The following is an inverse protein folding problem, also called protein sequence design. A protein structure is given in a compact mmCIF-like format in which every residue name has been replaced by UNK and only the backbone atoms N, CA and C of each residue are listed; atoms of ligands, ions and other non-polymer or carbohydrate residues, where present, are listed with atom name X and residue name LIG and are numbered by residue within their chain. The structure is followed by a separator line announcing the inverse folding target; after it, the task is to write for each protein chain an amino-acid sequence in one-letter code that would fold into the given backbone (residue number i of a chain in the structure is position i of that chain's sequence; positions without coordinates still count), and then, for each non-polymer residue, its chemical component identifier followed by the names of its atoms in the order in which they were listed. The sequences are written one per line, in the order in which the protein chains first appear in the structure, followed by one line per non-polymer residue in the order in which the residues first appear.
data_IF_738021635433
#
_entry.id   IF_738021635433
#
_cell.length_a   1.000
_cell.length_b   1.000
_cell.length_c   1.000
_cell.angle_alpha   90.00
_cell.angle_beta   90.00
_cell.angle_gamma   90.00
#
_symmetry.space_group_name_H-M   'P 1'
#
loop_
_entity.id
_entity.type
_entity.pdbx_description
1 polymer ?
#
# COMPACT_ATOMS: atom_id res chain seq x y z
N UNK A 1 4.14 34.13 5.39
CA UNK A 1 4.48 33.51 4.78
C UNK A 1 5.55 32.32 4.55
N UNK A 2 6.09 31.26 5.50
CA UNK A 2 6.94 30.68 5.38
C UNK A 2 7.24 28.84 6.19
N UNK A 3 6.30 28.65 6.15
CA UNK A 3 5.63 27.64 7.13
C UNK A 3 5.48 26.40 5.69
N UNK A 4 4.80 26.69 4.69
CA UNK A 4 4.26 25.61 3.54
C UNK A 4 5.74 25.06 2.55
N UNK A 5 6.91 25.79 2.62
CA UNK A 5 8.13 25.53 1.98
C UNK A 5 8.95 24.67 2.92
N UNK A 6 8.67 24.34 4.11
CA UNK A 6 9.46 23.62 4.63
C UNK A 6 8.88 21.70 4.68
N UNK A 7 7.42 21.72 5.14
CA UNK A 7 6.56 20.41 4.79
C UNK A 7 7.19 20.09 3.34
N UNK A 8 7.44 21.08 2.18
CA UNK A 8 7.72 20.27 1.05
C UNK A 8 9.19 19.54 1.03
N UNK A 9 10.21 20.33 1.67
CA UNK A 9 10.95 19.34 1.30
C UNK A 9 11.27 17.99 2.14
N UNK A 10 10.51 17.81 3.43
CA UNK A 10 10.76 16.09 3.82
C UNK A 10 10.26 15.20 3.61
N UNK A 11 8.97 15.17 2.51
CA UNK A 11 7.87 14.63 1.69
C UNK A 11 8.71 14.12 0.88
N UNK A 12 9.62 15.38 0.42
CA UNK A 12 10.89 15.01 -0.88
C UNK A 12 12.06 14.18 -0.11
N UNK A 13 12.27 13.85 0.85
CA UNK A 13 13.50 13.13 1.45
C UNK A 13 12.97 11.37 1.92
N UNK A 14 11.75 11.27 2.28
CA UNK A 14 11.49 9.85 2.30
C UNK A 14 10.91 9.30 0.87
N UNK A 15 10.78 10.15 0.32
CA UNK A 15 9.97 9.63 -0.91
C UNK A 15 11.29 9.68 -2.27
N UNK A 16 12.15 10.40 -1.42
CA UNK A 16 13.90 10.94 -2.47
C UNK A 16 14.53 9.93 -2.48
N UNK A 17 14.53 9.11 -1.48
CA UNK A 17 14.98 7.89 -1.78
C UNK A 17 14.58 6.66 -2.24
N UNK A 18 12.94 6.66 -2.81
CA UNK A 18 12.77 6.01 -4.26
C UNK A 18 12.65 7.20 -5.23
N UNK A 19 12.30 8.31 -5.24
CA UNK A 19 12.62 9.46 -6.12
C UNK A 19 13.99 10.17 -6.49
N UNK A 20 15.30 8.91 -6.58
CA UNK A 20 16.39 9.17 -7.18
C UNK A 20 16.45 8.58 -8.27
N UNK A 21 15.50 8.44 -9.65
CA UNK A 21 15.74 8.40 -10.61
C UNK A 21 15.55 9.69 -11.93
N UNK A 22 16.24 10.25 -11.93
CA UNK A 22 16.90 11.16 -13.40
C UNK A 22 17.65 9.87 -14.18
N UNK A 23 16.46 9.35 -14.65
CA UNK A 23 17.05 8.10 -15.72
C UNK A 23 15.42 7.62 -15.70
N UNK A 24 14.61 7.79 -15.28
CA UNK A 24 12.65 6.80 -15.11
C UNK A 24 12.12 7.39 -16.98
N UNK A 25 11.99 6.42 -17.73
CA UNK A 25 11.01 6.85 -19.21
C UNK A 25 10.13 6.83 -18.67
N UNK A 26 9.01 8.13 -18.96
CA UNK A 26 7.83 7.70 -19.32
C UNK A 26 7.07 6.91 -20.32
N UNK A 27 6.08 6.34 -20.23
CA UNK A 27 5.89 5.07 -20.92
C UNK A 27 4.32 5.56 -21.48
N UNK A 28 3.91 6.19 -20.40
CA UNK A 28 2.14 6.74 -20.71
C UNK A 28 1.67 7.60 -19.37
N UNK A 29 0.76 8.62 -19.81
CA UNK A 29 0.52 9.26 -18.87
C UNK A 29 -1.33 9.06 -19.03
N UNK A 30 -1.74 8.07 -19.04
CA UNK A 30 -2.66 7.57 -19.19
C UNK A 30 -2.72 6.28 -19.03
N UNK A 31 -3.66 5.48 -18.23
CA UNK A 31 -3.92 4.30 -17.98
C UNK A 31 -4.30 3.34 -19.33
N UNK A 32 -3.52 2.87 -19.71
CA UNK A 32 -2.88 1.88 -21.22
C UNK A 32 -4.35 0.84 -21.03
N UNK A 33 -4.99 -0.09 -22.39
CA UNK A 33 -6.27 -0.41 -22.21
C UNK A 33 -6.02 -1.87 -21.81
N UNK A 34 -4.74 -2.16 -21.58
CA UNK A 34 -4.59 -3.51 -20.99
C UNK A 34 -4.77 -3.80 -19.37
N UNK A 35 -4.31 -2.47 -18.87
CA UNK A 35 -4.47 -2.19 -17.49
C UNK A 35 -5.48 -1.78 -17.65
N UNK A 36 -6.45 -1.26 -18.14
CA UNK A 36 -7.83 -0.99 -17.38
C UNK A 36 -8.61 -1.98 -17.92
N UNK A 37 -8.15 -3.08 -18.57
CA UNK A 37 -9.27 -4.58 -19.21
C UNK A 37 -9.14 -5.22 -17.43
N UNK A 38 -7.70 -5.65 -17.25
CA UNK A 38 -7.30 -5.70 -15.97
C UNK A 38 -7.50 -5.43 -14.38
N UNK A 39 -7.69 -4.08 -14.23
CA UNK A 39 -8.64 -3.50 -13.41
C UNK A 39 -9.99 -4.00 -13.67
N UNK A 40 -10.57 -4.39 -14.38
CA UNK A 40 -12.17 -4.32 -14.47
C UNK A 40 -12.01 -6.15 -14.47
N UNK A 41 -10.63 -6.92 -14.21
CA UNK A 41 -11.13 -7.87 -13.66
C UNK A 41 -10.32 -8.44 -12.27
N UNK A 42 -10.23 -7.36 -11.57
CA UNK A 42 -9.72 -6.96 -10.83
C UNK A 42 -11.01 -7.09 -9.17
N UNK A 43 -12.28 -7.40 -9.83
CA UNK A 43 -13.72 -7.70 -8.92
C UNK A 43 -13.49 -6.19 -8.44
N UNK A 44 -13.82 -6.26 -7.15
CA UNK A 44 -14.10 -5.58 -6.37
C UNK A 44 -13.07 -4.11 -6.23
N UNK A 45 -12.10 -4.44 -5.85
CA UNK A 45 -10.93 -3.81 -5.10
C UNK A 45 -10.18 -3.08 -6.93
N UNK A 46 -10.55 -3.31 -7.93
CA UNK A 46 -10.11 -2.93 -9.24
C UNK A 46 -11.07 -1.54 -9.26
N UNK A 47 -12.44 -2.02 -9.24
CA UNK A 47 -13.27 -0.73 -9.02
C UNK A 47 -12.94 0.36 -8.07
N UNK A 48 -12.43 -0.01 -7.16
CA UNK A 48 -12.67 0.89 -6.14
C UNK A 48 -11.31 1.81 -6.28
N UNK A 49 -10.11 1.05 -7.02
CA UNK A 49 -8.92 1.86 -7.51
C UNK A 49 -9.65 2.45 -8.60
N UNK A 50 -10.28 2.34 -9.72
CA UNK A 50 -10.72 3.42 -10.51
C UNK A 50 -11.62 4.19 -10.20
N UNK A 51 -12.18 3.67 -8.96
CA UNK A 51 -13.48 5.24 -8.08
C UNK A 51 -12.58 6.05 -7.69
N UNK A 52 -11.65 5.99 -7.04
CA UNK A 52 -10.56 6.63 -6.58
C UNK A 52 -10.14 7.57 -7.03
N UNK A 53 -9.11 7.07 -8.68
CA UNK A 53 -8.48 7.61 -9.52
C UNK A 53 -9.60 8.63 -9.82
N UNK A 54 -10.68 8.29 -9.89
CA UNK A 54 -11.63 9.52 -10.86
C UNK A 54 -12.47 10.80 -9.76
N UNK A 55 -12.89 9.48 -8.48
CA UNK A 55 -12.99 10.29 -7.43
C UNK A 55 -12.16 11.68 -6.68
N UNK A 56 -10.79 11.34 -7.09
CA UNK A 56 -9.81 12.46 -6.61
C UNK A 56 -9.13 12.90 -7.62
N UNK A 57 -9.17 12.69 -8.64
CA UNK A 57 -8.61 13.48 -9.84
C UNK A 57 -7.22 12.99 -10.03
N UNK A 58 -6.99 11.37 -9.42
CA UNK A 58 -5.87 11.41 -9.03
C UNK A 58 -4.49 11.20 -10.62
N UNK A 59 -3.64 11.63 -11.29
CA UNK A 59 -3.01 11.32 -12.35
C UNK A 59 -2.32 10.42 -12.06
N UNK A 60 -2.05 9.68 -12.92
CA UNK A 60 -1.40 8.03 -13.46
C UNK A 60 -0.56 8.03 -14.36
N UNK A 61 0.92 8.55 -14.12
CA UNK A 61 1.88 7.82 -14.99
C UNK A 61 2.40 6.53 -14.79
N UNK A 62 3.12 6.18 -15.76
CA UNK A 62 3.67 4.74 -16.23
C UNK A 62 4.75 4.93 -16.53
N UNK A 63 5.93 4.70 -15.94
CA UNK A 63 7.45 4.62 -16.15
C UNK A 63 7.84 3.47 -16.10
N UNK A 64 9.45 3.84 -16.81
CA UNK A 64 10.24 2.58 -16.38
C UNK A 64 11.27 2.53 -15.57
N UNK A 65 11.14 1.53 -14.04
CA UNK A 65 12.12 2.05 -13.53
C UNK A 65 11.92 2.60 -11.98
N UNK A 66 12.08 3.14 -10.84
CA UNK A 66 11.63 3.71 -9.69
C UNK A 66 10.82 2.93 -8.78
N UNK A 67 9.95 1.91 -9.30
CA UNK A 67 9.09 1.91 -8.12
C UNK A 67 7.59 2.32 -8.56
N UNK A 68 6.89 1.76 -7.88
CA UNK A 68 5.64 2.57 -7.93
C UNK A 68 5.29 3.04 -6.83
N UNK A 69 4.50 4.52 -6.74
CA UNK A 69 4.71 5.13 -5.24
C UNK A 69 3.82 6.27 -6.35
N UNK A 70 2.90 6.66 -4.58
CA UNK A 70 1.89 7.60 -4.94
C UNK A 70 2.29 8.88 -4.37
N UNK A 71 2.71 9.56 -5.12
CA UNK A 71 3.01 11.34 -4.42
C UNK A 71 2.43 12.54 -4.55
N UNK A 72 1.94 12.35 -3.00
CA UNK A 72 0.91 13.04 -2.13
C UNK A 72 0.80 14.60 -2.24
N UNK A 73 1.91 15.10 -2.57
CA UNK A 73 2.24 16.98 -3.10
C UNK A 73 1.94 17.09 -4.31
N UNK A 74 1.56 15.94 -5.67
CA UNK A 74 1.32 15.97 -7.09
C UNK A 74 -0.17 15.78 -7.42
N UNK A 75 -0.35 15.11 -6.66
CA UNK A 75 -1.38 13.72 -7.07
C UNK A 75 -1.45 13.22 -7.50
N UNK A 76 -0.59 12.37 -7.97
CA UNK A 76 0.20 11.80 -8.94
C UNK A 76 0.90 10.46 -8.85
N UNK A 77 0.11 9.37 -9.23
CA UNK A 77 0.35 7.95 -8.66
C UNK A 77 1.72 7.95 -9.91
N UNK A 78 2.55 7.30 -9.71
CA UNK A 78 3.57 6.76 -10.95
C UNK A 78 3.74 5.11 -10.99
N UNK A 79 3.45 4.80 -11.82
CA UNK A 79 3.54 2.91 -11.96
C UNK A 79 4.83 2.56 -12.76
N UNK A 80 5.27 1.35 -11.99
CA UNK A 80 6.65 0.84 -12.82
C UNK A 80 6.65 -0.45 -13.38
N UNK A 81 6.11 -0.16 -15.01
CA UNK A 81 6.24 -0.80 -16.00
C UNK A 81 6.84 -2.52 -15.88
N UNK A 82 8.22 -2.70 -15.11
CA UNK A 82 8.70 -3.22 -14.90
C UNK A 82 8.80 -4.03 -13.43
N UNK A 83 7.78 -3.56 -12.52
CA UNK A 83 8.02 -4.20 -11.37
C UNK A 83 6.32 -4.88 -11.17
N UNK A 84 6.64 -5.90 -11.94
CA UNK A 84 5.55 -6.67 -11.80
C UNK A 84 4.16 -6.94 -12.94
N UNK A 85 3.10 -6.89 -12.59
CA UNK A 85 1.70 -6.40 -13.49
C UNK A 85 1.62 -4.91 -12.94
N UNK A 86 1.48 -4.27 -13.46
CA UNK A 86 0.80 -2.63 -14.08
C UNK A 86 -0.48 -2.58 -13.08
N UNK A 87 -1.81 -3.47 -13.33
CA UNK A 87 -2.92 -3.52 -12.51
C UNK A 87 -2.72 -3.75 -11.19
N UNK A 88 -2.21 -4.52 -10.57
CA UNK A 88 -1.84 -4.52 -9.39
C UNK A 88 -1.27 -3.49 -8.46
N UNK A 89 -0.26 -3.15 -9.22
CA UNK A 89 0.73 -1.80 -8.65
C UNK A 89 -0.32 -0.34 -8.83
N UNK A 90 -1.44 -0.40 -9.59
CA UNK A 90 -2.79 0.86 -9.72
C UNK A 90 -3.49 -0.05 -8.58
N UNK A 91 -3.98 -1.16 -8.01
CA UNK A 91 -4.29 -1.24 -6.93
C UNK A 91 -3.73 -0.12 -5.74
N UNK A 92 -2.70 -0.94 -5.82
CA UNK A 92 -1.59 -1.06 -4.47
C UNK A 92 -1.91 0.46 -4.38
N UNK A 93 -1.44 1.46 -4.90
CA UNK A 93 -1.18 3.39 -5.22
C UNK A 93 -2.46 3.71 -5.15
N UNK A 94 -3.53 3.39 -5.68
CA UNK A 94 -4.63 4.09 -5.34
C UNK A 94 -5.34 3.69 -3.99
N UNK A 95 -5.13 2.59 -2.98
CA UNK A 95 -5.10 2.98 -1.72
C UNK A 95 -4.42 3.57 -0.97
N UNK A 96 -3.12 4.06 -1.47
CA UNK A 96 -2.70 5.36 -0.61
C UNK A 96 -3.05 6.79 -1.34
N UNK A 97 -3.35 6.73 -2.56
CA UNK A 97 -4.79 7.97 -2.27
C UNK A 97 -5.53 8.00 -2.01
N UNK A 98 -6.43 7.01 -1.76
CA UNK A 98 -7.62 7.22 -0.96
C UNK A 98 -7.49 7.17 0.23
N UNK A 99 -6.24 6.72 1.51
CA UNK A 99 -6.27 7.04 2.63
C UNK A 99 -5.72 8.29 2.53
N UNK A 100 -4.57 9.14 1.82
CA UNK A 100 -4.26 10.73 1.57
C UNK A 100 -5.47 11.69 2.05
N UNK A 101 -6.89 11.67 0.67
CA UNK A 101 -7.58 11.83 0.26
C UNK A 101 -8.57 12.25 1.53
N UNK A 102 -9.11 11.09 2.26
CA UNK A 102 -9.45 10.65 3.51
C UNK A 102 -8.85 11.00 4.58
N UNK A 103 -7.54 11.80 4.37
CA UNK A 103 -6.71 12.23 5.84
C UNK A 103 -6.83 11.14 6.74
N UNK A 104 -6.50 10.19 6.68
CA UNK A 104 -5.89 8.98 7.14
C UNK A 104 -4.34 8.55 7.53
N UNK A 105 -3.83 9.04 6.28
CA UNK A 105 -2.43 8.77 5.92
C UNK A 105 -1.60 9.62 7.43
N UNK A 106 -0.33 8.93 7.41
CA UNK A 106 0.18 9.30 8.90
C UNK A 106 0.77 10.97 8.55
N UNK A 107 0.33 11.82 9.54
CA UNK A 107 1.34 12.92 9.88
C UNK A 107 2.01 13.12 10.76
N UNK A 108 3.69 13.22 10.16
CA UNK A 108 4.82 12.97 10.68
C UNK A 108 4.72 14.70 11.52
N UNK A 109 3.68 15.30 11.58
CA UNK A 109 3.90 17.00 12.60
C UNK A 109 2.70 16.79 13.39
N UNK A 110 1.72 15.73 13.39
CA UNK A 110 0.68 15.85 14.31
C UNK A 110 0.96 14.06 15.47
N UNK A 111 1.29 13.48 15.11
CA UNK A 111 1.74 12.00 15.33
C UNK A 111 3.09 11.90 16.15
N UNK A 112 2.88 11.43 16.87
CA UNK A 112 4.04 10.63 17.71
C UNK A 112 4.41 9.67 17.23
N UNK A 113 6.06 9.41 17.43
CA UNK A 113 6.36 8.34 16.30
C UNK A 113 6.10 6.73 16.25
N UNK A 114 5.19 6.32 17.56
CA UNK A 114 4.68 5.43 17.43
C UNK A 114 3.35 5.13 16.49
N UNK A 115 2.77 6.19 16.97
CA UNK A 115 1.47 6.53 16.28
C UNK A 115 1.88 6.74 14.30
N UNK A 116 2.35 7.34 14.25
CA UNK A 116 3.10 7.77 12.83
C UNK A 116 3.36 6.12 12.07
N UNK A 117 4.11 5.84 12.93
CA UNK A 117 4.47 4.09 12.14
C UNK A 117 3.76 3.16 12.22
N UNK A 118 2.36 2.81 13.48
CA UNK A 118 1.37 2.31 13.14
C UNK A 118 0.29 3.11 11.92
N UNK A 119 0.34 4.31 11.61
CA UNK A 119 -0.73 4.16 10.64
C UNK A 119 -0.19 3.96 9.29
N UNK A 120 1.12 4.39 9.41
CA UNK A 120 1.68 3.84 8.43
C UNK A 120 1.56 2.60 7.90
N UNK A 121 2.21 1.73 8.50
CA UNK A 121 1.75 0.01 8.57
C UNK A 121 0.42 -0.15 8.23
N UNK A 122 -0.41 0.18 8.98
CA UNK A 122 -1.90 0.07 8.49
C UNK A 122 -2.61 0.28 7.42
N UNK A 123 -1.61 1.50 6.58
CA UNK A 123 -2.21 1.70 4.88
C UNK A 123 -1.62 0.55 4.01
N UNK A 124 0.01 0.28 4.28
CA UNK A 124 0.32 -0.68 3.23
C UNK A 124 0.01 -1.94 3.69
N UNK A 125 -0.72 -2.26 4.99
CA UNK A 125 -1.00 -3.51 5.14
C UNK A 125 -2.63 -3.29 3.86
N UNK A 126 -3.26 -2.84 4.45
CA UNK A 126 -4.73 -2.66 3.27
C UNK A 126 -4.10 -2.30 1.93
N UNK A 127 -3.01 -1.32 1.75
CA UNK A 127 -2.39 -1.64 0.15
C UNK A 127 -2.06 -3.15 -0.31
N UNK A 128 -1.18 -3.47 -0.01
CA UNK A 128 -0.91 -5.00 -0.09
C UNK A 128 -2.08 -6.30 0.02
N UNK A 129 -3.13 -5.94 0.65
CA UNK A 129 -4.61 -6.67 0.78
C UNK A 129 -4.84 -6.74 -0.44
N UNK A 130 -5.54 -5.46 -0.67
CA UNK A 130 -6.50 -5.30 -1.98
C UNK A 130 -5.26 -5.68 -3.40
N UNK A 131 -3.81 -5.40 -3.27
CA UNK A 131 -2.96 -6.10 -4.40
C UNK A 131 -3.25 -7.51 -4.38
N UNK A 132 -3.19 -8.31 -3.53
CA UNK A 132 -3.30 -9.63 -3.22
C UNK A 132 -5.03 -9.76 -3.46
N UNK A 133 -5.83 -9.51 -2.98
CA UNK A 133 -7.40 -10.19 -3.49
C UNK A 133 -7.34 -9.33 -5.04
N UNK A 134 -6.76 -8.13 -5.47
CA UNK A 134 -6.98 -8.33 -6.83
C UNK A 134 -6.20 -9.10 -8.18
N UNK A 135 -5.09 -9.63 -7.29
CA UNK A 135 -4.41 -10.51 -8.10
C UNK A 135 -4.81 -11.87 -7.97
N UNK A 136 -5.61 -12.32 -6.83
CA UNK A 136 -5.78 -13.65 -7.31
C UNK A 136 -7.48 -13.60 -7.91
N UNK A 137 -8.43 -12.66 -7.72
CA UNK A 137 -9.57 -12.30 -9.12
C UNK A 137 -9.14 -12.05 -10.31
N UNK A 138 -7.67 -11.63 -10.62
CA UNK A 138 -6.97 -11.74 -12.00
C UNK A 138 -6.65 -12.85 -12.50
N UNK A 139 -5.73 -13.54 -11.62
CA UNK A 139 -5.65 -15.31 -11.87
C UNK A 139 -6.83 -15.90 -11.99
N UNK A 140 -7.96 -15.60 -11.44
CA UNK A 140 -9.27 -16.66 -11.75
C UNK A 140 -9.90 -16.45 -12.99
N UNK A 141 -9.43 -15.10 -13.63
CA UNK A 141 -9.40 -14.89 -15.05
C UNK A 141 -8.45 -15.16 -15.86
N UNK A 142 -8.10 -15.85 -15.43
CA UNK A 142 -6.30 -16.43 -16.38
C UNK A 142 -5.78 -15.05 -16.81
N UNK A 143 -5.54 -14.23 -16.33
CA UNK A 143 -4.89 -13.23 -16.14
C UNK A 143 -3.25 -13.63 -15.16
N UNK A 144 -2.25 -13.44 -15.99
CA UNK A 144 -0.80 -13.99 -15.50
C UNK A 144 -0.16 -12.80 -14.34
N UNK A 145 -0.19 -13.19 -13.45
CA UNK A 145 0.20 -12.18 -12.15
C UNK A 145 1.00 -12.59 -11.12
N UNK A 146 2.31 -12.05 -11.23
CA UNK A 146 2.91 -12.74 -10.33
C UNK A 146 2.89 -12.80 -8.52
N UNK A 147 3.21 -14.10 -8.08
CA UNK A 147 3.15 -14.08 -6.24
C UNK A 147 3.62 -13.21 -5.79
N UNK A 148 3.63 -12.18 -4.94
CA UNK A 148 4.26 -10.97 -3.96
C UNK A 148 4.99 -12.18 -3.15
N UNK A 149 5.53 -11.13 -2.66
CA UNK A 149 6.40 -11.71 -1.18
C UNK A 149 5.41 -11.75 0.02
N UNK A 150 4.04 -11.01 -0.31
CA UNK A 150 3.43 -10.89 1.24
C UNK A 150 2.43 -11.92 1.23
N UNK A 151 1.44 -12.26 0.04
CA UNK A 151 0.89 -13.28 -0.47
C UNK A 151 0.73 -14.63 0.61
N UNK A 152 1.83 -15.11 0.82
CA UNK A 152 2.34 -16.61 1.98
C UNK A 152 1.75 -16.00 2.85
N UNK A 153 1.79 -14.93 3.40
CA UNK A 153 1.06 -14.02 4.54
C UNK A 153 -0.19 -14.05 4.82
N UNK A 154 -0.88 -13.42 3.81
CA UNK A 154 -2.24 -13.48 3.95
C UNK A 154 -2.81 -15.00 3.60
N UNK A 155 -2.55 -15.74 2.70
CA UNK A 155 -3.18 -16.93 2.69
C UNK A 155 -3.20 -18.05 3.83
N UNK A 156 -1.95 -18.02 4.62
CA UNK A 156 -1.91 -19.07 5.58
C UNK A 156 -2.23 -18.27 6.91
N UNK A 157 -2.78 -16.94 6.79
CA UNK A 157 -3.38 -16.06 7.89
C UNK A 157 -5.10 -16.65 7.42
N UNK A 158 -5.41 -16.56 6.48
CA UNK A 158 -6.77 -16.81 5.97
C UNK A 158 -7.36 -18.25 5.93
N UNK A 159 -6.27 -19.50 6.11
CA UNK A 159 -6.31 -20.49 6.20
C UNK A 159 -6.34 -20.91 7.68
N UNK A 160 -5.47 -20.45 8.60
CA UNK A 160 -5.75 -20.67 9.81
C UNK A 160 -6.60 -19.82 10.40
N UNK A 161 -7.57 -18.74 10.32
CA UNK A 161 -8.34 -18.26 10.56
C UNK A 161 -9.64 -19.34 10.29
N UNK A 162 -9.91 -19.52 9.02
CA UNK A 162 -11.05 -20.42 8.27
C UNK A 162 -10.87 -21.59 9.12
N UNK A 163 -9.97 -22.41 9.33
CA UNK A 163 -9.41 -23.70 10.35
C UNK A 163 -10.19 -23.73 11.78
N UNK A 164 -9.93 -22.53 12.40
CA UNK A 164 -10.14 -21.90 13.87
C UNK A 164 -11.76 -21.93 13.92
N UNK A 165 -12.33 -21.22 13.08
CA UNK A 165 -13.60 -20.59 12.57
C UNK A 165 -14.91 -22.20 12.18
N UNK A 166 -14.37 -23.10 11.48
CA UNK A 166 -14.72 -24.01 11.68
C UNK A 166 -14.83 -24.82 12.83
N UNK A 167 -13.75 -24.79 13.26
CA UNK A 167 -13.28 -25.85 15.33
C UNK A 167 -14.44 -25.44 16.04
N UNK A 168 -14.66 -24.14 16.49
CA UNK A 168 -15.21 -23.28 17.10
C UNK A 168 -16.90 -23.04 16.60
N UNK A 169 -17.27 -23.43 15.42
CA UNK A 169 -18.39 -23.65 15.37
C UNK A 169 -19.26 -24.95 15.36
N UNK A 170 -18.19 -25.51 15.46
CA UNK A 170 -18.36 -26.95 15.77
C UNK A 170 -18.38 -27.49 17.00
N UNK A 171 -17.62 -26.82 17.71
CA UNK A 171 -17.78 -26.79 19.54
C UNK A 171 -18.76 -26.26 20.20
N UNK A 172 -19.42 -25.37 19.36
CA UNK A 172 -20.82 -24.19 19.16
C UNK A 172 -21.77 -24.69 18.84
N UNK A 173 -22.17 -26.16 18.19
CA UNK A 173 -22.76 -26.42 17.57
C UNK A 173 -23.90 -26.15 16.78
N UNK A 174 -22.73 -24.80 15.99
CA UNK A 174 -23.13 -23.67 15.18
C UNK A 174 -22.17 -23.91 13.95
N UNK A 175 -22.67 -24.62 12.53
CA UNK A 175 -21.92 -24.89 12.10
C UNK A 175 -21.72 -23.38 10.88
N UNK A 176 -20.76 -23.10 10.44
CA UNK A 176 -20.31 -21.36 9.68
C UNK A 176 -20.90 -22.11 8.12
N UNK A 177 -21.24 -20.41 8.00
CA UNK A 177 -21.42 -20.65 6.82
C UNK A 177 -20.42 -20.62 5.45
N UNK A 178 -20.57 -20.38 4.06
CA UNK A 178 -19.13 -20.18 3.20
C UNK A 178 -19.36 -18.90 3.82
N UNK A 179 -19.84 -17.84 3.87
CA UNK A 179 -19.76 -16.55 3.75
C UNK A 179 -19.02 -16.05 5.46
N UNK A 180 -19.41 -16.63 5.86
CA UNK A 180 -18.88 -16.39 7.80
C UNK A 180 -17.36 -16.82 7.64
N UNK A 181 -16.90 -17.82 6.85
CA UNK A 181 -15.82 -18.69 7.03
C UNK A 181 -15.12 -17.60 5.99
N UNK A 182 -15.49 -16.94 5.15
CA UNK A 182 -14.30 -16.39 4.07
C UNK A 182 -14.62 -15.20 4.67
N UNK A 183 -15.30 -14.28 5.42
CA UNK A 183 -14.92 -13.22 5.87
C UNK A 183 -14.01 -13.56 7.27
N UNK A 184 -13.98 -14.56 8.01
CA UNK A 184 -13.15 -15.20 8.94
C UNK A 184 -11.48 -14.99 8.54
N UNK A 185 -11.22 -16.33 7.20
CA UNK A 185 -10.27 -15.72 6.39
C UNK A 185 -9.72 -14.40 5.60
N UNK A 186 -10.58 -13.78 5.47
CA UNK A 186 -10.10 -12.46 4.93
C UNK A 186 -9.49 -11.69 6.42
N UNK A 187 -10.11 -11.53 7.39
CA UNK A 187 -9.74 -10.89 8.92
C UNK A 187 -8.47 -11.96 8.89
N UNK A 188 -8.49 -12.70 8.83
CA UNK A 188 -7.31 -13.57 9.43
C UNK A 188 -5.88 -13.57 8.16
N UNK A 189 -6.10 -13.35 7.12
CA UNK A 189 -5.22 -12.71 6.19
C UNK A 189 -4.78 -11.49 6.16
N UNK A 190 -5.75 -10.65 6.61
CA UNK A 190 -5.56 -8.89 6.94
C UNK A 190 -4.50 -8.98 8.00
N UNK A 191 -4.91 -9.72 9.03
CA UNK A 191 -4.00 -9.10 10.70
C UNK A 191 -2.64 -10.11 10.41
N UNK A 192 -2.62 -10.99 9.84
CA UNK A 192 -1.58 -11.79 9.55
C UNK A 192 -0.36 -11.10 8.64
N UNK A 193 -0.80 -10.43 7.74
CA UNK A 193 -0.28 -9.35 6.58
C UNK A 193 0.26 -8.50 7.73
N UNK A 194 -0.37 -7.40 8.66
CA UNK A 194 -0.36 -6.46 9.34
C UNK A 194 0.42 -7.22 10.66
N UNK A 195 0.83 -8.34 11.09
CA UNK A 195 2.06 -9.10 11.72
C UNK A 195 2.91 -9.44 11.28
N UNK A 196 2.85 -9.16 9.76
CA UNK A 196 4.50 -9.38 9.51
C UNK A 196 5.53 -7.84 8.98
N UNK A 197 4.21 -7.15 8.48
CA UNK A 197 4.60 -5.74 8.26
C UNK A 197 5.25 -5.31 9.88
N UNK A 198 4.57 -5.50 11.20
CA UNK A 198 4.57 -4.74 12.34
C UNK A 198 6.09 -5.69 12.78
N UNK A 199 6.47 -6.81 12.65
CA UNK A 199 7.40 -7.73 13.21
C UNK A 199 8.51 -7.19 12.13
N UNK A 200 8.31 -6.51 11.13
CA UNK A 200 9.92 -6.19 10.41
C UNK A 200 9.82 -7.91 9.23
N UNK A 201 9.12 -8.76 9.02
CA UNK A 201 9.14 -9.76 8.37
C UNK A 201 9.47 -9.24 6.48
N UNK A 202 8.55 -8.21 6.41
CA UNK A 202 8.46 -7.56 5.10
C UNK A 202 9.16 -6.41 5.34
N UNK A 203 9.97 -6.51 4.26
CA UNK A 203 11.14 -5.84 3.43
C UNK A 203 11.31 -4.62 2.43
N UNK A 204 11.37 -3.52 2.40
CA UNK A 204 11.39 -2.69 1.27
C UNK A 204 12.46 -3.28 -0.06
N UNK A 205 12.09 -3.31 -1.12
CA UNK A 205 12.66 -4.03 -2.03
C UNK A 205 13.78 -3.25 -2.97
N UNK A 206 13.58 -1.98 -2.50
CA UNK A 206 14.84 -1.07 -2.88
C UNK A 206 15.42 -0.88 -1.68
N UNK A 207 15.28 -0.92 -0.40
CA UNK A 207 16.65 -0.50 0.91
C UNK A 207 16.97 -1.58 1.55
N UNK A 208 15.81 -2.75 1.20
CA UNK A 208 16.12 -4.04 2.27
C UNK A 208 15.81 -3.88 4.27
N UNK A 209 15.54 -2.46 4.15
CA UNK A 209 15.03 -1.85 5.61
C UNK A 209 13.51 -2.48 5.66
N UNK A 210 13.10 -3.25 6.94
CA UNK A 210 11.77 -3.29 7.55
C UNK A 210 11.14 -2.18 7.56
N UNK A 211 10.01 -2.26 7.25
CA UNK A 211 8.82 -1.26 7.30
C UNK A 211 8.60 -0.19 8.21
N UNK A 212 8.65 -1.23 9.51
CA UNK A 212 8.57 -0.36 10.55
C UNK A 212 10.05 0.34 11.30
N UNK A 213 11.05 0.25 10.90
CA UNK A 213 12.47 0.81 11.04
C UNK A 213 12.15 1.65 9.98
N UNK A 214 11.99 1.52 8.63
CA UNK A 214 12.25 2.28 7.53
C UNK A 214 11.15 3.79 8.01
N UNK A 215 9.83 3.66 8.17
CA UNK A 215 8.99 4.75 8.69
C UNK A 215 9.54 5.43 10.15
N UNK A 216 10.56 4.76 10.83
CA UNK A 216 10.95 5.34 12.64
C UNK A 216 11.89 6.12 12.27
N UNK A 217 12.99 5.93 11.11
CA UNK A 217 13.66 6.65 10.86
C UNK A 217 13.58 7.80 10.07
N UNK A 218 12.17 8.01 9.20
CA UNK A 218 11.92 8.55 8.67
C UNK A 218 11.04 10.40 9.90
N UNK A 219 10.63 9.31 10.82
CA UNK A 219 9.94 10.43 11.49
C UNK A 219 11.41 10.70 12.55
N UNK A 220 11.99 10.45 12.48
CA UNK A 220 13.97 10.45 13.68
C UNK A 220 13.95 11.72 12.88
N UNK A 221 14.08 11.44 11.53
CA UNK A 221 14.67 12.42 10.71
C UNK A 221 14.25 13.77 10.57
N UNK A 222 12.85 13.77 10.75
CA UNK A 222 11.68 14.94 10.57
C UNK A 222 12.14 15.61 11.35
N UNK A 223 12.41 15.16 13.22
CA UNK A 223 12.59 15.92 14.01
C UNK A 223 13.32 16.03 14.45
N UNK A 224 14.71 15.53 13.89
CA UNK A 224 15.96 15.86 14.35
C UNK A 224 16.21 17.09 13.45
N UNK A 225 15.99 17.18 11.85
CA UNK A 225 16.04 18.42 11.17
C UNK A 225 15.26 19.41 12.04
N UNK A 226 14.15 19.90 12.30
CA UNK A 226 13.78 20.42 12.97
C UNK A 226 13.84 20.93 14.26
N UNK A 227 14.90 20.18 15.04
CA UNK A 227 15.36 20.34 16.51
C UNK A 227 16.50 21.40 15.95
N UNK A 228 17.35 21.05 14.79
CA UNK A 228 18.34 21.98 14.86
C UNK A 228 17.98 23.38 13.99
N UNK A 229 17.10 23.18 13.22
CA UNK A 229 16.73 24.28 12.05
C UNK A 229 15.30 25.46 12.54
N UNK A 230 14.70 24.80 13.26
CA UNK A 230 13.28 25.25 13.57
C UNK A 230 13.49 26.13 14.63
N UNK A 231 14.52 26.80 15.25
CA UNK A 231 15.15 27.46 16.51
C UNK A 231 15.94 28.57 15.22
N UNK A 232 16.26 28.65 14.40
CA UNK A 232 16.19 29.97 13.58
C UNK A 232 15.14 30.91 12.97
N UNK A 233 14.71 30.94 14.02
CA UNK A 233 13.39 32.42 13.61
C UNK A 233 13.01 33.10 14.69
#
# INVERSE_FOLDING_TARGET
MGIFRATKAFFRNSESKVAGAAGSRIVSTKIPRKVSRELSLAGNVGREAVETIDKYGVKTVFREGGGSLYNHAENTMYIDVKNGNSAVGVVHEATHARWAHEGRTADVTRHNRSDYVNINLDEETEAAVNEIRAAFEMRKNHIDVPVSNVQSHYVNGYEQAVRWSEYTGRVQHRPLSYAELDYAGRMGGQGAVHAAYHSGQIRGSVTGTPYPQYFGEGWDSYHAWYGQHGQMR
#
